data_IF_842311959282
#
_entry.id   IF_842311959282
#
_cell.length_a   1.000
_cell.length_b   1.000
_cell.length_c   1.000
_cell.angle_alpha   90.00
_cell.angle_beta   90.00
_cell.angle_gamma   90.00
#
_symmetry.space_group_name_H-M   'P 1'
#
loop_
_entity.id
_entity.type
_entity.pdbx_description
1 polymer ?
#
# COMPACT_ATOMS: atom_id res chain seq x y z
N UNK A 1 -30.41 -2.20 -11.05
CA UNK A 1 -30.03 -2.93 -12.00
C UNK A 1 -29.55 -4.37 -10.66
N UNK A 2 -30.20 -5.50 -10.32
CA UNK A 2 -29.43 -6.52 -8.94
C UNK A 2 -28.15 -6.42 -9.39
N UNK A 3 -27.34 -6.59 -8.20
CA UNK A 3 -26.11 -6.85 -7.97
C UNK A 3 -26.26 -8.03 -8.35
N UNK A 4 -25.16 -8.47 -8.82
CA UNK A 4 -24.35 -10.23 -9.47
C UNK A 4 -24.04 -10.57 -7.57
N UNK A 5 -24.32 -10.99 -7.15
CA UNK A 5 -23.32 -11.84 -5.64
C UNK A 5 -22.60 -12.73 -6.11
N UNK A 6 -21.44 -12.95 -5.58
CA UNK A 6 -20.58 -13.18 -6.00
C UNK A 6 -21.27 -14.73 -5.85
N UNK A 7 -20.93 -15.40 -6.63
CA UNK A 7 -21.54 -17.14 -7.09
C UNK A 7 -20.05 -17.71 -5.90
N UNK A 8 -20.28 -17.87 -4.75
CA UNK A 8 -18.97 -18.35 -4.43
C UNK A 8 -18.79 -19.72 -3.98
N UNK A 9 -20.09 -20.58 -4.84
CA UNK A 9 -19.98 -21.94 -5.22
C UNK A 9 -19.09 -21.94 -6.28
N UNK A 10 -19.70 -20.78 -7.67
CA UNK A 10 -18.45 -21.26 -8.75
C UNK A 10 -17.54 -20.81 -8.69
N UNK A 11 -16.96 -20.06 -7.97
CA UNK A 11 -15.11 -19.46 -7.40
C UNK A 11 -14.35 -21.07 -6.46
N UNK A 12 -15.51 -21.70 -5.65
CA UNK A 12 -14.85 -22.98 -4.84
C UNK A 12 -14.62 -24.01 -6.00
N UNK A 13 -15.92 -24.16 -6.37
CA UNK A 13 -16.17 -25.26 -7.66
C UNK A 13 -14.97 -25.05 -8.83
N UNK A 14 -14.99 -23.72 -9.12
CA UNK A 14 -13.40 -23.42 -10.08
C UNK A 14 -11.87 -23.90 -9.27
N UNK A 15 -11.46 -23.75 -7.89
CA UNK A 15 -10.37 -23.92 -7.51
C UNK A 15 -10.40 -25.13 -6.99
N UNK A 16 -11.74 -25.98 -6.88
CA UNK A 16 -11.57 -27.04 -6.54
C UNK A 16 -11.33 -28.07 -8.08
N UNK A 17 -11.23 -27.16 -9.42
CA UNK A 17 -11.12 -28.33 -10.76
C UNK A 17 -9.57 -27.89 -11.54
N UNK A 18 -8.99 -26.56 -10.53
CA UNK A 18 -7.95 -26.33 -11.11
C UNK A 18 -6.94 -26.47 -10.01
N UNK A 19 -6.89 -26.66 -8.75
CA UNK A 19 -5.98 -26.87 -7.75
C UNK A 19 -6.04 -28.28 -7.06
N UNK A 20 -6.54 -29.41 -7.97
CA UNK A 20 -6.89 -30.79 -8.06
C UNK A 20 -5.85 -31.49 -8.82
N UNK A 21 -5.58 -30.54 -9.98
CA UNK A 21 -4.72 -30.65 -11.45
C UNK A 21 -3.50 -29.83 -11.53
N UNK A 22 -3.26 -28.94 -10.69
CA UNK A 22 -2.43 -27.69 -11.12
C UNK A 22 -1.67 -27.24 -9.84
N UNK A 23 -0.48 -27.82 -9.33
CA UNK A 23 0.01 -27.23 -8.05
C UNK A 23 0.66 -25.98 -7.83
N UNK A 24 0.83 -25.31 -8.82
CA UNK A 24 0.91 -23.95 -9.11
C UNK A 24 -0.15 -23.21 -10.32
N UNK A 25 -0.53 -21.58 -9.80
CA UNK A 25 -0.44 -20.99 -11.01
C UNK A 25 -0.59 -19.77 -10.89
N UNK A 26 -0.90 -18.81 -11.82
CA UNK A 26 -0.69 -17.13 -11.27
C UNK A 26 -1.35 -17.02 -10.13
N UNK A 27 -0.74 -16.54 -8.82
CA UNK A 27 -1.30 -15.80 -7.56
C UNK A 27 -1.32 -17.06 -7.13
N UNK A 28 -1.52 -18.37 -6.92
CA UNK A 28 -1.11 -19.67 -6.06
C UNK A 28 0.07 -20.11 -6.37
N UNK A 29 0.68 -20.64 -5.01
CA UNK A 29 1.39 -22.21 -5.11
C UNK A 29 1.11 -22.71 -4.09
N UNK A 30 0.77 -24.00 -4.24
CA UNK A 30 0.47 -25.40 -3.97
C UNK A 30 2.03 -26.33 -3.36
N UNK A 31 3.38 -25.81 -3.93
CA UNK A 31 4.08 -26.84 -3.97
C UNK A 31 5.21 -26.45 -2.62
N UNK A 32 6.30 -26.96 -2.68
CA UNK A 32 7.13 -26.81 -1.01
C UNK A 32 7.83 -25.42 -1.67
N UNK A 33 7.29 -24.48 -2.25
CA UNK A 33 8.02 -23.17 -2.41
C UNK A 33 6.87 -22.59 -2.02
N UNK A 34 5.66 -22.82 -1.19
CA UNK A 34 4.60 -21.72 -0.92
C UNK A 34 5.47 -20.54 0.13
N UNK A 35 4.55 -19.47 0.75
CA UNK A 35 4.85 -18.98 1.63
C UNK A 35 5.47 -19.57 3.24
N UNK A 36 4.18 -20.36 3.64
CA UNK A 36 4.21 -21.70 4.61
C UNK A 36 5.89 -22.69 4.88
N UNK A 37 6.00 -23.17 3.85
CA UNK A 37 7.26 -23.76 3.35
C UNK A 37 8.52 -23.26 3.55
N UNK A 38 8.66 -22.02 3.19
CA UNK A 38 9.59 -21.00 3.06
C UNK A 38 10.06 -20.49 4.70
N UNK A 39 8.52 -20.21 4.90
CA UNK A 39 8.63 -19.72 6.68
C UNK A 39 9.61 -21.02 7.81
N UNK A 40 8.89 -21.88 7.66
CA UNK A 40 9.10 -23.07 8.47
C UNK A 40 10.94 -23.79 7.80
N UNK A 41 11.15 -23.74 6.82
CA UNK A 41 12.60 -23.83 6.69
C UNK A 41 13.44 -22.62 7.38
N UNK A 42 13.20 -21.48 7.09
CA UNK A 42 14.14 -20.44 7.01
C UNK A 42 13.82 -19.66 9.05
N UNK A 43 12.81 -20.12 9.66
CA UNK A 43 12.70 -19.84 10.62
C UNK A 43 13.63 -20.98 12.04
N UNK A 44 13.43 -22.22 11.12
CA UNK A 44 14.49 -23.42 11.86
C UNK A 44 15.72 -23.01 11.27
N UNK A 45 16.20 -22.56 10.52
CA UNK A 45 17.69 -22.11 10.16
C UNK A 45 17.84 -21.17 11.06
N UNK A 46 16.83 -20.41 11.18
CA UNK A 46 17.30 -19.14 11.94
C UNK A 46 17.34 -19.35 13.24
N UNK A 47 16.28 -20.43 14.30
CA UNK A 47 16.10 -21.13 15.80
C UNK A 47 17.48 -21.83 15.92
N UNK A 48 18.14 -22.38 15.28
CA UNK A 48 19.03 -23.60 15.22
C UNK A 48 20.65 -22.77 15.33
N UNK A 49 20.54 -21.26 14.75
CA UNK A 49 22.02 -20.80 14.67
C UNK A 49 21.66 -18.91 14.53
N UNK A 50 20.92 -18.44 15.53
CA UNK A 50 20.43 -16.76 15.45
C UNK A 50 21.52 -15.97 14.90
N UNK A 51 21.60 -15.86 13.90
CA UNK A 51 22.12 -14.84 13.66
C UNK A 51 21.14 -13.83 12.53
N UNK A 52 22.25 -12.28 12.04
CA UNK A 52 21.18 -11.27 11.68
C UNK A 52 20.72 -11.72 10.48
N UNK A 53 22.26 -11.93 9.48
CA UNK A 53 21.65 -12.36 8.23
C UNK A 53 20.54 -13.54 8.00
N UNK A 54 20.69 -14.50 9.19
CA UNK A 54 19.51 -15.63 8.90
C UNK A 54 18.06 -14.70 9.61
N UNK A 55 18.04 -14.08 10.37
CA UNK A 55 16.67 -13.11 10.52
C UNK A 55 16.37 -12.58 9.99
N UNK A 56 17.14 -11.44 8.55
CA UNK A 56 16.87 -11.13 7.52
C UNK A 56 16.21 -12.12 6.20
N UNK A 57 17.09 -13.15 6.27
CA UNK A 57 16.56 -14.27 5.43
C UNK A 57 14.71 -14.87 5.51
N UNK A 58 14.75 -14.86 7.18
CA UNK A 58 13.61 -15.25 7.88
C UNK A 58 12.33 -14.01 7.55
N UNK A 59 12.87 -13.34 7.51
CA UNK A 59 12.17 -12.01 7.77
C UNK A 59 12.09 -11.45 6.90
N UNK A 60 11.39 -11.59 5.62
CA UNK A 60 11.19 -11.37 4.49
C UNK A 60 10.37 -11.68 3.88
N UNK A 61 9.40 -11.03 2.43
CA UNK A 61 8.04 -11.39 1.73
C UNK A 61 8.04 -12.27 1.38
N UNK A 62 8.83 -13.40 1.32
CA UNK A 62 9.15 -14.14 0.47
C UNK A 62 8.43 -15.32 1.59
N UNK A 63 8.86 -14.82 2.35
CA UNK A 63 8.42 -15.72 4.08
C UNK A 63 6.94 -15.18 4.93
N UNK A 64 7.07 -13.90 4.52
CA UNK A 64 6.42 -13.47 5.79
C UNK A 64 5.82 -12.15 5.00
N UNK A 65 4.36 -12.67 4.35
CA UNK A 65 3.63 -11.39 3.50
C UNK A 65 3.68 -10.12 4.26
N UNK A 66 3.45 -10.05 5.43
CA UNK A 66 3.21 -8.35 6.42
C UNK A 66 4.52 -8.36 7.00
N UNK A 67 5.69 -9.09 6.76
CA UNK A 67 7.33 -8.38 6.76
C UNK A 67 7.68 -7.69 5.57
N UNK A 68 7.00 -7.21 4.29
CA UNK A 68 6.96 -5.98 3.97
C UNK A 68 6.62 -4.53 4.56
N UNK A 69 6.02 -4.77 6.37
CA UNK A 69 5.61 -3.47 6.59
C UNK A 69 6.73 -3.29 7.50
N UNK A 70 7.75 -3.91 7.85
CA UNK A 70 8.55 -3.79 8.27
C UNK A 70 10.15 -5.11 8.21
N UNK A 71 11.06 -4.28 7.34
CA UNK A 71 11.73 -4.98 6.93
C UNK A 71 12.97 -5.42 8.19
N UNK A 72 13.54 -6.13 8.15
CA UNK A 72 14.23 -7.15 8.84
C UNK A 72 15.60 -6.35 9.62
N UNK A 73 16.22 -5.50 9.41
CA UNK A 73 16.88 -4.11 9.64
C UNK A 73 16.45 -3.17 10.92
N UNK A 74 14.92 -3.31 10.99
CA UNK A 74 14.49 -2.26 11.74
C UNK A 74 13.77 -3.52 12.67
N UNK A 75 13.70 -4.30 12.22
CA UNK A 75 13.02 -5.32 13.86
C UNK A 75 14.31 -5.44 14.60
N UNK A 76 15.32 -5.64 14.15
CA UNK A 76 16.73 -5.62 14.91
C UNK A 76 16.89 -4.52 15.43
N UNK A 77 16.85 -3.32 15.00
CA UNK A 77 17.26 -1.88 15.46
C UNK A 77 15.89 -1.35 16.27
N UNK A 78 14.86 -2.06 16.51
CA UNK A 78 14.01 -1.86 17.90
C UNK A 78 14.02 -2.89 18.48
N UNK A 79 14.71 -4.10 18.45
CA UNK A 79 14.60 -5.20 19.40
C UNK A 79 15.63 -4.70 20.71
N UNK A 80 15.95 -4.27 21.71
CA UNK A 80 15.97 -3.57 22.56
C UNK A 80 17.04 -4.87 23.71
N UNK A 81 16.74 -6.46 22.45
CA UNK A 81 17.61 -7.66 23.35
C UNK A 81 18.59 -7.82 22.20
N UNK A 82 18.75 -9.42 22.41
CA UNK A 82 20.13 -10.03 21.36
C UNK A 82 19.26 -10.41 20.15
N UNK A 83 19.97 -10.73 19.39
CA UNK A 83 19.11 -11.75 18.44
C UNK A 83 18.56 -13.25 18.75
N UNK A 84 19.96 -13.69 19.50
CA UNK A 84 19.31 -15.07 20.37
C UNK A 84 18.28 -14.33 21.10
N UNK A 85 17.74 -13.46 21.51
CA UNK A 85 16.40 -13.26 22.13
C UNK A 85 15.21 -12.91 21.56
N UNK A 86 15.54 -12.53 20.62
CA UNK A 86 14.09 -13.16 19.38
C UNK A 86 14.17 -14.24 18.96
N UNK A 87 15.63 -15.06 18.60
CA UNK A 87 14.83 -16.38 18.47
C UNK A 87 14.38 -17.12 19.89
N UNK A 88 14.57 -16.81 20.42
CA UNK A 88 13.89 -17.16 22.49
C UNK A 88 12.80 -16.55 22.12
N UNK A 89 11.70 -15.30 21.68
CA UNK A 89 10.64 -15.15 21.44
C UNK A 89 9.70 -15.57 20.46
N UNK A 90 10.50 -15.88 19.19
CA UNK A 90 9.85 -16.76 18.25
C UNK A 90 9.64 -18.09 18.62
N UNK A 91 10.45 -18.83 19.42
CA UNK A 91 10.62 -20.15 20.17
C UNK A 91 9.50 -20.63 21.23
N UNK A 92 9.11 -18.98 21.92
CA UNK A 92 8.13 -19.23 22.79
C UNK A 92 6.84 -18.89 21.73
N UNK A 93 6.52 -17.98 20.79
CA UNK A 93 5.50 -18.53 19.82
C UNK A 93 5.17 -20.04 19.34
N UNK A 94 6.26 -20.55 18.67
CA UNK A 94 6.22 -21.59 18.12
C UNK A 94 5.53 -22.77 19.11
N UNK A 95 5.59 -22.39 20.53
CA UNK A 95 5.09 -23.60 21.48
C UNK A 95 4.25 -22.89 22.18
N UNK A 96 3.45 -21.79 22.13
CA UNK A 96 2.15 -21.61 22.87
C UNK A 96 1.15 -21.83 22.41
N UNK A 97 0.18 -22.15 23.33
CA UNK A 97 -1.15 -22.68 23.01
C UNK A 97 -2.12 -21.84 22.14
N UNK A 98 -1.55 -20.97 22.95
CA UNK A 98 -2.93 -19.65 22.54
C UNK A 98 -1.53 -18.34 22.00
N UNK A 99 -2.23 -17.66 21.27
CA UNK A 99 -2.26 -15.76 21.10
C UNK A 99 -1.69 -15.15 22.26
N UNK A 100 -0.98 -14.70 22.81
CA UNK A 100 -0.48 -13.36 23.64
C UNK A 100 0.02 -12.29 22.72
N UNK A 101 -1.43 -11.57 22.80
CA UNK A 101 -1.47 -9.69 22.65
C UNK A 101 0.13 -8.91 22.76
N UNK A 102 0.27 -9.79 24.15
CA UNK A 102 1.97 -8.92 24.40
C UNK A 102 2.62 -8.84 23.49
N UNK A 103 2.71 -9.78 22.45
CA UNK A 103 3.84 -9.71 21.43
C UNK A 103 3.30 -8.79 20.18
N UNK A 104 2.62 -8.25 20.11
CA UNK A 104 2.63 -6.64 19.29
C UNK A 104 3.35 -6.05 19.94
N UNK A 105 3.83 -5.87 21.16
CA UNK A 105 4.46 -4.62 21.37
C UNK A 105 5.71 -5.18 21.27
N UNK A 106 6.63 -6.42 20.92
CA UNK A 106 7.35 -7.02 21.04
C UNK A 106 7.96 -6.79 19.19
N UNK A 107 6.76 -7.38 18.64
CA UNK A 107 6.67 -7.49 17.12
C UNK A 107 5.96 -6.86 16.82
N UNK A 108 5.80 -6.29 15.22
CA UNK A 108 4.79 -5.15 14.37
C UNK A 108 3.63 -6.11 14.64
N UNK A 109 2.46 -5.41 14.79
CA UNK A 109 1.24 -6.26 15.40
C UNK A 109 0.69 -7.51 14.41
N UNK A 110 0.63 -6.91 13.41
CA UNK A 110 0.04 -7.79 12.15
C UNK A 110 1.39 -8.95 11.77
N UNK A 111 2.60 -8.22 11.84
CA UNK A 111 3.67 -9.56 11.61
C UNK A 111 3.43 -10.00 12.84
N UNK A 112 3.00 -9.89 14.38
CA UNK A 112 3.09 -10.93 15.06
C UNK A 112 2.26 -12.06 14.98
N UNK A 113 0.75 -11.64 14.52
CA UNK A 113 -0.31 -12.38 13.90
C UNK A 113 0.23 -13.54 12.81
N UNK A 114 0.82 -13.14 11.83
CA UNK A 114 1.45 -13.60 10.96
C UNK A 114 2.09 -15.39 11.15
N UNK A 115 3.29 -14.79 12.01
CA UNK A 115 4.52 -15.62 12.80
C UNK A 115 3.08 -16.46 13.54
N UNK A 116 2.83 -16.06 14.21
CA UNK A 116 2.41 -16.94 15.12
C UNK A 116 1.71 -18.13 14.86
N UNK A 117 0.49 -17.45 13.60
CA UNK A 117 -0.20 -18.83 13.08
C UNK A 117 0.46 -19.35 12.08
N UNK A 118 1.26 -19.20 11.48
CA UNK A 118 2.32 -19.72 10.85
C UNK A 118 2.80 -21.06 11.63
N UNK A 119 3.31 -20.97 12.55
CA UNK A 119 4.03 -21.76 13.28
C UNK A 119 2.65 -22.67 13.87
N UNK A 120 1.61 -22.10 13.93
CA UNK A 120 0.51 -23.01 13.91
C UNK A 120 -0.61 -23.57 13.09
N UNK A 121 -0.01 -23.23 11.43
CA UNK A 121 -0.80 -23.50 9.96
C UNK A 121 -1.27 -25.00 10.28
N UNK A 122 -0.98 -26.06 10.89
CA UNK A 122 -1.28 -27.15 11.20
C UNK A 122 -2.67 -27.00 11.81
N UNK A 123 -3.11 -26.40 12.82
CA UNK A 123 -4.06 -26.53 13.82
C UNK A 123 -5.32 -24.71 13.62
N UNK A 124 -4.76 -23.95 13.13
CA UNK A 124 -5.64 -22.72 13.39
C UNK A 124 -4.88 -22.03 11.87
N UNK A 125 -6.22 -20.95 11.70
CA UNK A 125 -5.75 -20.44 10.02
C UNK A 125 -4.81 -19.52 9.96
N UNK A 126 -4.28 -19.36 9.28
CA UNK A 126 -3.00 -18.49 8.82
C UNK A 126 -3.83 -16.88 8.68
N UNK A 127 -3.05 -16.26 9.97
CA UNK A 127 -3.38 -14.76 9.62
C UNK A 127 -2.20 -13.53 9.21
N UNK A 128 -2.85 -13.04 8.03
CA UNK A 128 -1.96 -12.12 7.28
C UNK A 128 -2.61 -10.90 7.20
N UNK A 129 -2.27 -9.76 6.53
CA UNK A 129 -3.10 -8.55 5.82
C UNK A 129 -3.97 -9.18 4.73
N UNK A 130 -3.21 -9.70 3.78
CA UNK A 130 -3.88 -10.56 2.78
C UNK A 130 -5.03 -11.24 2.80
N UNK A 131 -4.80 -12.28 3.50
CA UNK A 131 -5.85 -13.06 4.35
C UNK A 131 -7.12 -12.24 4.80
N UNK A 132 -6.90 -11.09 5.48
CA UNK A 132 -8.10 -10.33 5.95
C UNK A 132 -9.09 -9.29 4.88
N UNK A 133 -7.79 -8.82 4.26
CA UNK A 133 -8.46 -7.93 2.63
C UNK A 133 -9.26 -9.22 1.61
N UNK A 134 -8.87 -10.41 1.72
CA UNK A 134 -9.12 -11.74 1.09
C UNK A 134 -10.81 -11.84 1.22
N UNK A 135 -10.43 -11.92 2.71
CA UNK A 135 -12.08 -12.49 3.42
C UNK A 135 -13.20 -11.24 3.43
N UNK A 136 -12.44 -9.78 3.60
CA UNK A 136 -13.22 -8.83 3.20
C UNK A 136 -14.10 -8.60 1.78
N UNK A 137 -12.80 -9.17 0.88
CA UNK A 137 -13.55 -9.34 -0.22
C UNK A 137 -15.17 -10.16 -0.89
N UNK A 138 -14.63 -11.39 -0.03
CA UNK A 138 -15.62 -12.47 0.08
C UNK A 138 -16.80 -12.13 0.96
N UNK A 139 -17.27 -10.92 1.44
CA UNK A 139 -17.73 -10.19 1.91
C UNK A 139 -18.28 -10.79 3.22
N UNK A 140 -16.96 -11.28 4.19
CA UNK A 140 -16.52 -11.30 5.40
C UNK A 140 -16.28 -10.24 6.29
N UNK A 141 -16.68 -9.73 7.40
CA UNK A 141 -16.36 -8.76 8.30
C UNK A 141 -14.74 -9.36 9.48
N UNK A 142 -13.30 -9.66 8.68
CA UNK A 142 -12.94 -10.17 9.98
C UNK A 142 -12.55 -9.37 10.92
N UNK A 143 -12.79 -8.09 11.22
CA UNK A 143 -12.61 -7.04 12.54
C UNK A 143 -11.12 -6.73 12.58
N UNK A 144 -10.77 -6.11 13.67
CA UNK A 144 -10.00 -5.62 13.94
C UNK A 144 -9.00 -5.86 14.95
N UNK A 145 -9.44 -7.30 15.54
CA UNK A 145 -8.31 -7.99 16.42
C UNK A 145 -7.98 -9.41 15.97
N UNK A 146 -7.22 -10.10 16.31
CA UNK A 146 -6.57 -11.32 16.47
C UNK A 146 -7.73 -12.58 16.17
N UNK A 147 -8.38 -12.72 17.30
CA UNK A 147 -9.01 -13.34 17.53
C UNK A 147 -10.61 -13.54 16.59
N UNK A 148 -10.92 -11.99 16.03
CA UNK A 148 -12.20 -11.83 15.39
C UNK A 148 -11.64 -12.33 14.04
N UNK A 149 -10.74 -11.86 12.92
CA UNK A 149 -10.01 -12.97 12.29
C UNK A 149 -9.69 -13.82 12.44
N UNK A 150 -9.52 -14.93 13.10
CA UNK A 150 -9.38 -16.13 13.43
C UNK A 150 -11.13 -16.86 13.43
N UNK A 151 -11.91 -16.18 13.90
CA UNK A 151 -13.29 -16.50 13.89
C UNK A 151 -13.78 -16.44 12.42
N UNK A 152 -13.60 -15.46 11.98
CA UNK A 152 -13.79 -15.07 10.46
C UNK A 152 -13.23 -16.41 9.70
N UNK A 153 -11.92 -16.69 9.75
CA UNK A 153 -11.82 -17.31 8.76
C UNK A 153 -11.73 -18.64 8.97
N UNK A 154 -12.14 -19.39 10.16
CA UNK A 154 -12.81 -20.52 10.73
C UNK A 154 -13.97 -20.74 9.77
N UNK A 155 -15.04 -19.34 10.40
CA UNK A 155 -16.41 -19.28 9.31
C UNK A 155 -16.01 -19.49 7.67
N UNK A 156 -15.02 -18.92 7.01
CA UNK A 156 -14.85 -19.32 5.51
C UNK A 156 -14.58 -20.83 5.55
N UNK A 157 -13.35 -21.06 6.49
CA UNK A 157 -12.92 -22.62 5.96
C UNK A 157 -14.62 -23.85 6.40
N UNK A 158 -15.07 -23.15 6.95
CA UNK A 158 -16.60 -24.06 7.31
C UNK A 158 -17.43 -23.99 6.15
N UNK A 159 -17.32 -23.08 5.32
CA UNK A 159 -18.29 -22.90 3.87
C UNK A 159 -17.36 -23.46 3.25
N UNK A 160 -16.11 -23.17 2.93
CA UNK A 160 -14.73 -24.02 2.01
C UNK A 160 -15.17 -25.69 1.70
N UNK A 161 -15.12 -26.29 3.20
CA UNK A 161 -14.77 -27.47 3.45
C UNK A 161 -16.54 -27.80 3.21
N UNK A 162 -17.66 -27.35 3.54
CA UNK A 162 -19.21 -28.27 3.14
C UNK A 162 -19.26 -28.24 1.40
N UNK A 163 -17.95 -27.17 0.90
CA UNK A 163 -18.40 -26.93 -0.43
C UNK A 163 -17.88 -27.75 -1.65
N UNK A 164 -16.51 -28.41 -0.91
CA UNK A 164 -15.51 -28.52 -2.18
C UNK A 164 -14.86 -29.60 -1.07
N UNK A 165 -14.88 -29.30 0.36
CA UNK A 165 -13.44 -29.97 0.97
C UNK A 165 -12.03 -29.80 0.88
N UNK A 166 -11.15 -30.44 1.18
CA UNK A 166 -9.61 -29.90 0.87
C UNK A 166 -9.41 -30.77 -0.39
N UNK A 167 -8.87 -29.47 -1.31
CA UNK A 167 -8.68 -30.14 -2.50
C UNK A 167 -7.40 -31.14 -2.92
N UNK A 168 -6.91 -30.50 -2.56
CA UNK A 168 -5.38 -30.69 -2.61
C UNK A 168 -5.27 -32.57 -1.54
N UNK A 169 -5.79 -32.70 -0.69
CA UNK A 169 -5.98 -33.81 -0.12
C UNK A 169 -5.71 -35.08 -1.40
N UNK A 170 -5.17 -36.06 -1.44
CA UNK A 170 -4.45 -37.16 -1.84
C UNK A 170 -4.37 -37.04 -3.45
N UNK A 171 -3.73 -35.58 -3.61
CA UNK A 171 -2.73 -35.17 -5.02
C UNK A 171 -1.67 -35.22 -5.01
N UNK A 172 -0.46 -35.44 -5.84
CA UNK A 172 1.23 -35.29 -5.89
C UNK A 172 1.53 -33.75 -4.75
N UNK A 173 0.40 -33.15 -4.77
CA UNK A 173 0.87 -31.58 -3.95
C UNK A 173 0.01 -31.53 -3.18
N UNK A 174 -0.21 -32.27 -2.20
CA UNK A 174 -1.45 -32.29 -1.31
C UNK A 174 -0.48 -31.28 0.33
N UNK A 175 -0.97 -30.26 0.62
CA UNK A 175 -0.64 -29.42 1.40
C UNK A 175 -2.50 -28.97 2.44
N UNK A 176 -1.59 -28.88 3.84
CA UNK A 176 -2.26 -28.40 5.04
C UNK A 176 -3.81 -27.50 4.55
N UNK A 177 -4.83 -28.01 4.94
CA UNK A 177 -5.90 -27.18 4.78
C UNK A 177 -5.65 -25.96 4.70
N UNK A 178 -5.44 -25.23 6.15
CA UNK A 178 -4.83 -23.80 6.14
C UNK A 178 -4.21 -22.86 4.68
N UNK A 179 -3.13 -23.69 4.81
CA UNK A 179 -2.28 -23.53 3.72
C UNK A 179 -3.20 -23.02 2.30
N UNK A 180 -3.82 -24.50 1.87
CA UNK A 180 -4.26 -24.01 0.54
C UNK A 180 -5.53 -23.32 0.59
N UNK A 181 -6.14 -22.72 2.10
CA UNK A 181 -7.21 -21.65 2.24
C UNK A 181 -6.04 -20.62 2.00
N UNK A 182 -5.52 -20.21 3.02
CA UNK A 182 -4.28 -18.90 2.36
C UNK A 182 -3.99 -19.33 1.18
N UNK A 183 -3.83 -19.90 0.34
CA UNK A 183 -3.48 -19.98 -1.36
C UNK A 183 -4.82 -19.50 -2.29
N UNK A 184 -5.93 -19.98 -1.56
CA UNK A 184 -7.10 -19.11 -2.43
C UNK A 184 -7.35 -17.84 -1.81
N UNK A 185 -7.01 -17.34 -0.54
CA UNK A 185 -7.33 -16.18 -0.37
C UNK A 185 -6.26 -15.25 -0.58
N UNK A 186 -4.50 -15.75 -0.98
CA UNK A 186 -4.24 -14.97 -1.73
C UNK A 186 -4.20 -14.45 -3.08
N UNK A 187 -4.81 -15.68 -4.52
CA UNK A 187 -4.96 -15.54 -5.32
C UNK A 187 -6.85 -14.54 -4.93
N UNK A 188 -7.27 -14.41 -4.39
CA UNK A 188 -8.37 -13.43 -4.39
C UNK A 188 -7.99 -12.60 -3.97
N UNK A 189 -7.17 -11.76 -3.13
CA UNK A 189 -6.66 -11.04 -2.51
C UNK A 189 -5.23 -9.78 -3.60
N UNK A 190 -4.56 -10.78 -4.18
CA UNK A 190 -3.35 -10.34 -5.00
C UNK A 190 -3.53 -9.98 -6.25
N UNK A 191 -4.65 -11.03 -7.28
CA UNK A 191 -4.43 -10.63 -8.46
C UNK A 191 -5.31 -9.46 -9.34
N UNK A 192 -5.10 -8.96 -10.03
CA UNK A 192 -5.29 -7.62 -10.24
C UNK A 192 -6.17 -8.05 -11.75
N UNK A 193 -7.47 -6.97 -12.23
CA UNK A 193 -8.48 -7.41 -13.15
C UNK A 193 -7.62 -7.55 -14.43
N UNK A 194 -6.76 -6.76 -14.50
CA UNK A 194 -6.01 -7.32 -15.94
C UNK A 194 -5.54 -8.59 -16.18
N UNK A 195 -4.89 -8.94 -14.88
CA UNK A 195 -4.05 -10.70 -14.98
C UNK A 195 -5.48 -11.69 -14.77
N UNK A 196 -6.32 -11.39 -14.09
CA UNK A 196 -7.35 -12.29 -13.98
C UNK A 196 -7.86 -12.51 -15.76
N UNK A 197 -8.16 -11.23 -16.19
CA UNK A 197 -8.57 -11.69 -17.60
C UNK A 197 -7.84 -12.05 -18.52
N UNK A 198 -6.45 -12.41 -18.06
CA UNK A 198 -5.14 -12.63 -18.79
C UNK A 198 -5.68 -14.75 -18.94
N UNK A 199 -6.05 -14.92 -17.66
CA UNK A 199 -6.32 -16.54 -17.64
C UNK A 199 -7.51 -16.71 -17.46
N UNK A 200 -8.57 -15.88 -18.07
CA UNK A 200 -9.89 -16.16 -18.44
C UNK A 200 -10.18 -17.00 -19.18
N UNK A 201 -8.98 -17.62 -19.98
CA UNK A 201 -9.13 -18.27 -21.46
C UNK A 201 -8.29 -19.60 -21.30
N UNK A 202 -8.83 -21.04 -21.89
CA UNK A 202 -7.68 -21.96 -21.48
C UNK A 202 -8.15 -22.70 -20.28
N UNK A 203 -7.21 -24.10 -19.60
CA UNK A 203 -7.32 -24.90 -18.58
C UNK A 203 -7.78 -24.32 -17.32
N UNK A 204 -7.07 -22.88 -17.13
CA UNK A 204 -7.66 -21.91 -15.62
C UNK A 204 -9.02 -21.57 -15.48
N UNK A 205 -9.38 -21.60 -17.07
CA UNK A 205 -10.53 -20.43 -16.90
C UNK A 205 -11.56 -20.95 -15.83
N UNK A 206 -12.04 -21.93 -15.38
CA UNK A 206 -12.84 -22.25 -14.71
C UNK A 206 -12.23 -21.74 -13.06
N UNK A 207 -11.14 -21.45 -12.91
CA UNK A 207 -10.87 -20.55 -11.12
C UNK A 207 -11.09 -18.82 -11.79
N UNK A 208 -10.52 -18.39 -12.54
CA UNK A 208 -10.38 -17.59 -13.21
C UNK A 208 -11.39 -16.51 -13.41
N UNK A 209 -12.42 -17.02 -14.19
CA UNK A 209 -13.67 -16.12 -14.91
C UNK A 209 -14.39 -16.03 -13.37
N UNK A 210 -15.04 -16.90 -12.46
CA UNK A 210 -15.50 -16.51 -11.35
C UNK A 210 -15.39 -15.15 -10.22
N UNK A 211 -13.85 -15.01 -10.91
CA UNK A 211 -13.28 -13.62 -10.20
C UNK A 211 -13.51 -12.40 -10.96
N UNK A 212 -13.50 -12.81 -12.16
CA UNK A 212 -14.23 -11.81 -13.20
C UNK A 212 -15.65 -11.24 -12.67
N UNK A 213 -15.47 -9.61 -12.02
CA UNK A 213 -16.42 -9.26 -11.26
C UNK A 213 -16.97 -9.25 -10.35
N UNK A 214 -15.77 -10.33 -8.93
CA UNK A 214 -15.74 -10.32 -7.90
C UNK A 214 -14.98 -8.92 -7.20
N UNK A 215 -13.59 -8.57 -8.19
CA UNK A 215 -13.38 -7.24 -8.39
C UNK A 215 -14.44 -6.24 -8.89
N UNK A 216 -15.81 -6.59 -9.24
CA UNK A 216 -16.48 -5.25 -10.20
C UNK A 216 -17.77 -4.89 -8.86
N UNK A 217 -17.69 -6.52 -7.98
CA UNK A 217 -18.92 -6.36 -7.01
C UNK A 217 -18.71 -6.51 -5.52
N UNK A 218 -17.24 -6.71 -5.18
CA UNK A 218 -16.77 -6.68 -3.68
C UNK A 218 -16.90 -4.93 -3.53
N UNK A 219 -17.40 -3.81 -3.67
CA UNK A 219 -17.71 -2.79 -2.70
C UNK A 219 -17.76 -3.09 -1.38
N UNK A 220 -16.31 -3.81 -0.57
CA UNK A 220 -15.93 -3.62 0.57
C UNK A 220 -15.83 -1.93 0.45
N UNK A 221 -16.75 -1.53 1.36
CA UNK A 221 -16.67 0.27 1.28
C UNK A 221 -15.29 0.58 1.49
N UNK A 222 -15.27 1.27 -0.11
CA UNK A 222 -14.13 1.97 -0.41
C UNK A 222 -13.17 1.73 -1.94
N UNK A 223 -13.50 0.76 -2.35
CA UNK A 223 -12.63 -0.18 -3.36
C UNK A 223 -12.72 0.52 -4.69
N UNK A 224 -13.68 1.41 -5.06
CA UNK A 224 -13.40 1.89 -6.58
C UNK A 224 -13.80 3.75 -6.37
N UNK A 225 -13.32 4.30 -6.91
CA UNK A 225 -13.55 5.84 -7.02
C UNK A 225 -14.23 6.22 -8.36
N UNK A 226 -15.54 6.09 -8.45
CA UNK A 226 -16.41 6.48 -9.46
C UNK A 226 -16.61 7.90 -9.85
N UNK A 227 -16.06 8.33 -10.76
CA UNK A 227 -16.17 10.13 -10.62
C UNK A 227 -18.03 10.17 -11.34
N UNK A 228 -18.42 11.31 -10.85
CA UNK A 228 -19.70 11.68 -11.48
C UNK A 228 -19.75 13.26 -11.50
N UNK A 229 -20.20 13.47 -12.68
CA UNK A 229 -20.11 15.08 -13.27
C UNK A 229 -18.85 15.61 -12.72
N UNK A 230 -17.65 15.00 -12.96
CA UNK A 230 -16.82 15.67 -12.58
C UNK A 230 -15.67 16.55 -14.34
N UNK A 231 -16.73 16.39 -15.49
CA UNK A 231 -16.31 15.96 -16.84
C UNK A 231 -16.07 18.49 -16.64
N UNK A 232 -16.95 18.69 -16.43
CA UNK A 232 -16.64 20.67 -16.79
C UNK A 232 -15.40 20.86 -16.07
N UNK A 233 -14.83 20.06 -14.79
CA UNK A 233 -13.93 20.68 -14.02
C UNK A 233 -12.69 20.57 -14.84
N UNK A 234 -12.70 19.11 -15.10
CA UNK A 234 -11.51 18.79 -16.26
C UNK A 234 -11.14 19.52 -17.55
N UNK A 235 -12.62 19.85 -18.30
CA UNK A 235 -12.58 20.69 -19.04
C UNK A 235 -12.42 22.03 -19.36
N UNK A 236 -12.24 22.53 -17.84
CA UNK A 236 -12.29 24.18 -17.37
C UNK A 236 -10.57 23.82 -17.59
N UNK A 237 -10.31 23.18 -16.45
CA UNK A 237 -8.56 22.84 -15.96
C UNK A 237 -7.87 22.62 -17.52
N UNK A 238 -7.98 21.87 -18.42
CA UNK A 238 -7.40 21.81 -19.58
C UNK A 238 -7.29 22.76 -20.45
N UNK A 239 -8.95 23.31 -21.07
CA UNK A 239 -8.62 24.57 -21.84
C UNK A 239 -7.89 25.66 -21.02
N UNK A 240 -7.74 25.66 -19.55
CA UNK A 240 -6.63 26.87 -19.00
C UNK A 240 -5.22 26.76 -18.83
N UNK A 241 -5.25 25.03 -18.98
CA UNK A 241 -3.24 24.38 -19.28
C UNK A 241 -3.14 24.92 -20.59
N UNK A 242 -3.86 24.49 -21.63
CA UNK A 242 -3.53 24.77 -23.26
C UNK A 242 -3.17 26.40 -23.25
N UNK A 243 -4.09 27.19 -23.07
CA UNK A 243 -4.21 28.58 -23.07
C UNK A 243 -2.76 29.15 -21.94
N UNK A 244 -1.87 28.09 -21.36
CA UNK A 244 -1.12 28.79 -19.81
C UNK A 244 -1.61 30.01 -19.46
N UNK A 245 -2.60 29.61 -18.53
CA UNK A 245 -3.51 30.60 -18.10
C UNK A 245 -2.57 30.72 -16.44
N UNK A 246 -1.89 29.47 -16.24
CA UNK A 246 -0.92 29.13 -14.80
C UNK A 246 0.04 30.12 -14.82
N UNK A 247 0.52 30.52 -15.89
CA UNK A 247 1.92 31.30 -16.12
C UNK A 247 2.02 32.71 -15.54
N UNK A 248 1.35 33.14 -15.90
CA UNK A 248 1.05 34.82 -15.07
C UNK A 248 -0.55 35.48 -14.82
N UNK A 249 -0.70 36.28 -14.35
CA UNK A 249 -1.66 36.98 -13.71
C UNK A 249 -2.53 37.85 -14.99
N UNK A 250 -3.36 37.54 -15.10
CA UNK A 250 -4.46 38.11 -15.27
C UNK A 250 -5.42 37.89 -16.75
N UNK A 251 -5.93 36.55 -16.34
CA UNK A 251 -7.02 35.54 -17.35
C UNK A 251 -8.22 35.42 -16.87
N UNK A 252 -9.18 34.79 -18.22
CA UNK A 252 -10.60 34.29 -18.19
C UNK A 252 -10.61 33.21 -17.60
N UNK A 253 -9.19 32.39 -17.58
CA UNK A 253 -9.70 30.74 -17.18
C UNK A 253 -9.90 30.51 -15.89
N UNK A 254 -10.46 29.42 -15.36
CA UNK A 254 -10.50 28.93 -14.42
C UNK A 254 -9.12 28.59 -13.76
N UNK A 255 -9.04 29.02 -12.60
CA UNK A 255 -7.90 28.76 -11.65
C UNK A 255 -6.62 30.35 -11.95
N UNK A 256 -6.98 30.96 -12.81
CA UNK A 256 -6.22 32.17 -13.63
C UNK A 256 -5.56 32.50 -12.63
N UNK A 257 -6.30 32.90 -11.40
CA UNK A 257 -5.58 34.21 -10.51
C UNK A 257 -4.14 32.93 -9.15
N UNK A 258 -4.29 32.19 -10.21
CA UNK A 258 -3.69 30.93 -9.21
C UNK A 258 -2.11 30.43 -9.96
N UNK A 259 -1.08 31.03 -9.64
CA UNK A 259 0.24 30.83 -9.96
C UNK A 259 0.64 29.75 -9.86
N UNK A 260 0.25 28.21 -10.59
CA UNK A 260 0.41 27.23 -9.96
C UNK A 260 1.92 26.39 -11.22
N UNK A 261 2.46 27.72 -11.64
CA UNK A 261 3.98 26.40 -12.79
C UNK A 261 4.83 25.98 -12.19
N UNK A 262 4.84 26.76 -10.87
CA UNK A 262 5.86 26.42 -9.67
C UNK A 262 6.49 25.01 -9.45
N UNK A 263 5.23 24.24 -9.82
CA UNK A 263 5.34 22.62 -9.22
C UNK A 263 6.25 21.76 -10.30
N UNK A 264 6.10 22.52 -11.80
CA UNK A 264 6.85 21.72 -12.58
C UNK A 264 8.08 22.15 -12.29
N UNK A 265 8.72 23.74 -12.07
CA UNK A 265 9.94 24.10 -12.35
C UNK A 265 10.72 23.67 -10.64
N UNK A 266 9.44 23.06 -9.61
CA UNK A 266 10.40 22.40 -8.62
C UNK A 266 11.17 21.19 -8.32
N UNK A 267 9.72 20.62 -9.64
CA UNK A 267 9.92 19.43 -9.86
C UNK A 267 11.34 19.29 -10.81
N UNK A 268 11.41 20.05 -11.85
CA UNK A 268 12.88 20.35 -12.44
C UNK A 268 14.01 20.76 -11.65
N UNK A 269 13.82 21.34 -10.68
CA UNK A 269 14.66 21.65 -9.36
C UNK A 269 15.56 20.48 -8.66
N UNK A 270 14.36 19.54 -8.05
CA UNK A 270 14.52 18.68 -7.44
C UNK A 270 15.70 17.65 -8.35
N UNK A 271 15.07 17.25 -9.81
CA UNK A 271 15.62 16.53 -10.75
C UNK A 271 17.05 16.77 -10.72
N UNK A 272 17.13 17.86 -10.85
CA UNK A 272 18.84 18.39 -10.68
C UNK A 272 19.43 18.19 -9.56
N UNK A 273 19.32 18.95 -8.83
CA UNK A 273 20.10 19.02 -7.22
C UNK A 273 20.13 17.58 -7.08
N UNK A 274 19.37 16.41 -6.78
CA UNK A 274 19.32 15.06 -6.18
C UNK A 274 19.83 14.18 -7.64
N UNK A 275 20.11 14.99 -8.90
CA UNK A 275 21.10 13.84 -9.73
C UNK A 275 22.28 13.26 -9.12
N UNK A 276 22.80 13.56 -8.51
CA UNK A 276 24.23 13.20 -7.94
C UNK A 276 23.62 12.07 -6.75
N UNK A 277 22.72 11.73 -6.35
CA UNK A 277 22.51 10.80 -4.98
C UNK A 277 21.94 9.36 -5.53
N UNK A 278 21.95 8.13 -4.95
CA UNK A 278 21.57 7.14 -5.06
C UNK A 278 20.23 7.34 -4.75
N UNK A 279 19.15 7.78 -4.82
CA UNK A 279 17.84 7.64 -3.59
C UNK A 279 17.23 6.63 -2.97
N UNK A 280 17.38 5.53 -4.17
CA UNK A 280 17.35 3.97 -3.36
C UNK A 280 18.16 3.79 -3.13
N UNK A 281 19.43 3.77 -1.91
CA UNK A 281 20.90 3.59 -1.81
C UNK A 281 21.32 4.76 -1.09
N UNK A 282 20.90 5.67 -0.54
CA UNK A 282 20.86 7.32 0.16
C UNK A 282 22.01 6.26 1.41
N UNK A 283 22.74 7.18 1.95
CA UNK A 283 23.78 6.99 3.25
C UNK A 283 23.54 8.52 3.72
N UNK A 284 24.15 8.75 4.94
CA UNK A 284 23.51 9.17 6.45
C UNK A 284 24.06 10.69 6.09
N UNK A 285 25.52 10.66 5.55
CA UNK A 285 25.83 12.00 4.42
C UNK A 285 25.05 12.72 3.54
N UNK A 286 24.42 11.99 2.96
CA UNK A 286 23.14 12.28 2.02
C UNK A 286 21.91 12.70 2.61
N UNK A 287 21.86 12.45 3.82
CA UNK A 287 20.42 13.27 4.37
C UNK A 287 20.04 14.60 4.55
N UNK A 288 21.27 15.24 4.95
CA UNK A 288 21.36 16.65 4.83
C UNK A 288 21.02 17.60 3.54
N UNK A 289 21.68 17.03 2.46
CA UNK A 289 21.24 17.04 1.08
C UNK A 289 20.07 17.27 0.57
N UNK A 290 19.30 15.65 0.61
CA UNK A 290 17.83 15.54 0.59
C UNK A 290 17.25 16.48 0.86
N UNK A 291 16.88 16.91 2.18
CA UNK A 291 16.92 17.99 3.06
C UNK A 291 16.74 19.68 2.10
N UNK A 292 17.91 19.77 1.92
CA UNK A 292 18.43 21.16 1.42
C UNK A 292 17.90 21.57 -0.52
N UNK A 293 17.75 20.46 -0.98
CA UNK A 293 17.05 20.49 -2.27
C UNK A 293 15.55 20.48 -2.06
N UNK A 294 14.84 19.94 -0.90
CA UNK A 294 13.48 19.90 -0.50
C UNK A 294 12.73 21.65 0.25
N UNK A 295 14.25 22.15 0.39
CA UNK A 295 13.78 23.25 1.30
C UNK A 295 13.96 24.54 0.13
N UNK A 296 13.66 24.32 -1.19
CA UNK A 296 14.23 25.55 -2.31
C UNK A 296 12.98 26.78 -2.07
N UNK A 297 13.30 28.16 -1.80
CA UNK A 297 12.13 28.96 -1.51
C UNK A 297 12.19 29.32 -3.13
N UNK A 298 10.60 28.96 -3.57
CA UNK A 298 9.96 29.15 -4.44
C UNK A 298 9.56 30.56 -4.94
N UNK A 299 9.13 30.97 -6.01
CA UNK A 299 9.23 32.69 -6.70
C UNK A 299 8.09 33.40 -5.35
N UNK A 300 7.29 32.95 -4.50
CA UNK A 300 6.31 33.84 -3.50
C UNK A 300 6.65 33.57 -1.79
N UNK A 301 8.46 33.57 -1.98
CA UNK A 301 9.08 33.72 -0.43
C UNK A 301 8.14 32.75 0.75
N UNK A 302 8.20 31.76 0.29
CA UNK A 302 7.79 30.29 1.22
C UNK A 302 8.97 29.50 0.69
N UNK A 303 8.84 28.14 1.31
CA UNK A 303 9.51 26.51 0.87
C UNK A 303 8.23 26.04 0.39
N UNK A 304 8.71 25.20 -0.46
CA UNK A 304 7.81 24.26 -1.31
C UNK A 304 7.01 23.60 0.49
N UNK A 305 7.88 22.48 1.19
CA UNK A 305 7.31 21.83 2.09
C UNK A 305 6.15 22.85 3.01
N UNK A 306 6.47 24.32 3.46
CA UNK A 306 6.01 25.13 4.40
C UNK A 306 4.87 25.31 3.43
N UNK A 307 4.86 25.64 2.25
CA UNK A 307 3.46 26.07 1.28
C UNK A 307 2.73 25.05 1.44
N UNK A 308 2.87 23.82 1.02
CA UNK A 308 2.13 22.66 0.55
C UNK A 308 1.43 22.36 1.91
N UNK A 309 2.39 21.58 3.00
CA UNK A 309 1.68 21.13 4.01
C UNK A 309 1.01 21.93 4.98
N UNK A 310 1.19 23.21 4.72
CA UNK A 310 0.52 24.31 5.39
C UNK A 310 0.24 24.51 6.83
N UNK A 311 0.41 25.50 7.02
CA UNK A 311 -0.39 25.51 8.69
C UNK A 311 0.82 25.85 9.68
N UNK A 312 0.50 25.55 11.19
CA UNK A 312 1.22 25.52 11.77
C UNK A 312 1.84 23.97 12.11
N UNK A 313 0.84 23.04 11.84
CA UNK A 313 0.71 21.67 12.56
C UNK A 313 1.71 21.09 10.78
N UNK A 314 1.55 21.58 9.75
CA UNK A 314 2.30 20.73 8.59
C UNK A 314 4.08 21.36 9.08
N UNK A 315 4.19 22.74 8.95
CA UNK A 315 5.26 23.17 9.71
C UNK A 315 6.05 22.36 10.28
N UNK A 316 5.34 21.72 12.00
CA UNK A 316 6.01 21.25 12.62
C UNK A 316 6.23 19.66 12.34
N UNK A 317 5.25 19.19 11.55
CA UNK A 317 5.96 18.06 11.19
C UNK A 317 7.16 17.71 9.97
N UNK A 318 7.15 19.10 9.20
CA UNK A 318 8.21 19.51 8.72
C UNK A 318 9.89 19.19 9.16
N UNK A 319 9.43 20.06 10.52
CA UNK A 319 10.62 20.08 11.22
C UNK A 319 10.94 19.13 12.25
N UNK A 320 9.76 18.27 12.89
CA UNK A 320 10.22 17.26 13.35
C UNK A 320 10.66 16.08 12.66
N UNK A 321 10.22 15.52 11.45
CA UNK A 321 11.10 14.75 10.58
C UNK A 321 12.44 15.29 10.24
N UNK A 322 12.54 16.01 10.30
CA UNK A 322 13.98 16.87 9.65
C UNK A 322 14.76 16.57 11.19
N UNK A 323 13.98 17.48 12.21
CA UNK A 323 15.16 16.69 13.14
C UNK A 323 15.38 15.36 13.57
N UNK A 324 14.55 14.35 13.57
CA UNK A 324 14.09 13.27 13.56
C UNK A 324 15.64 12.87 12.93
N UNK A 325 15.50 13.22 11.77
CA UNK A 325 15.84 12.32 10.91
C UNK A 325 18.03 13.09 10.76
N UNK A 326 17.95 13.86 10.86
CA UNK A 326 19.37 14.80 11.72
C UNK A 326 19.84 14.00 12.90
N UNK A 327 19.38 13.76 13.58
CA UNK A 327 19.65 13.10 15.06
C UNK A 327 19.92 11.77 14.96
N UNK A 328 19.41 10.56 13.61
CA UNK A 328 19.80 9.52 12.94
C UNK A 328 19.63 9.25 11.91
N UNK A 329 20.92 9.87 11.02
CA UNK A 329 20.92 10.00 9.75
C UNK A 329 20.93 8.73 9.14
N UNK A 330 21.59 7.81 9.65
CA UNK A 330 21.61 6.46 9.20
C UNK A 330 20.62 5.68 8.71
N UNK A 331 19.94 5.52 9.82
CA UNK A 331 18.25 4.81 9.67
C UNK A 331 16.99 6.40 8.72
N UNK A 332 17.59 7.27 8.61
CA UNK A 332 16.92 7.76 8.19
C UNK A 332 17.13 7.83 6.54
N UNK A 333 18.43 8.02 6.19
CA UNK A 333 18.84 7.47 5.30
C UNK A 333 18.37 5.96 4.47
N UNK A 334 18.27 5.03 5.44
CA UNK A 334 17.26 3.50 5.09
C UNK A 334 15.98 3.87 4.42
N UNK A 335 14.86 4.98 5.58
CA UNK A 335 13.74 5.19 5.23
C UNK A 335 13.55 5.87 4.39
N UNK A 336 14.26 6.73 3.41
CA UNK A 336 14.24 7.40 2.62
C UNK A 336 14.51 6.59 1.57
N UNK A 337 15.57 5.68 1.39
CA UNK A 337 16.12 5.20 0.42
C UNK A 337 14.60 3.76 0.00
N UNK A 338 14.31 3.11 0.88
CA UNK A 338 13.17 2.43 0.69
C UNK A 338 11.31 3.34 0.40
N UNK A 339 11.47 4.58 0.80
CA UNK A 339 10.53 5.42 0.15
C UNK A 339 10.66 6.20 -1.40
N UNK A 340 11.83 5.93 -1.64
CA UNK A 340 12.13 6.41 -3.36
C UNK A 340 11.95 5.03 -4.15
N UNK A 341 11.95 3.87 -3.52
CA UNK A 341 12.08 2.78 -4.13
C UNK A 341 11.04 2.73 -5.44
N UNK A 342 11.09 2.90 -6.21
CA UNK A 342 10.32 2.75 -7.52
C UNK A 342 9.73 1.69 -7.78
N UNK A 343 9.30 0.58 -7.84
CA UNK A 343 9.28 -0.73 -8.64
C UNK A 343 8.49 0.09 -10.20
N UNK A 344 8.65 -0.10 -11.02
CA UNK A 344 8.65 0.21 -12.42
C UNK A 344 7.99 -0.40 -12.87
N UNK A 345 6.59 -1.24 -12.28
CA UNK A 345 5.88 -1.82 -12.65
C UNK A 345 4.28 -1.45 -12.68
N UNK A 346 3.33 -0.16 -13.52
CA UNK A 346 2.24 -0.33 -12.89
C UNK A 346 1.40 -1.33 -12.41
N UNK A 347 1.01 -1.65 -11.79
CA UNK A 347 0.45 -2.78 -10.56
C UNK A 347 1.43 -3.23 -9.39
N UNK A 348 2.52 -2.72 -9.05
CA UNK A 348 2.79 -2.88 -7.99
C UNK A 348 2.77 -1.69 -6.99
N UNK A 349 1.73 -1.59 -6.55
CA UNK A 349 1.21 -0.42 -6.25
C UNK A 349 0.86 -0.73 -5.05
N UNK A 350 0.67 -2.07 -4.23
CA UNK A 350 1.21 -2.03 -2.65
C UNK A 350 1.76 -2.19 -2.05
N UNK A 351 3.20 -2.07 -2.70
CA UNK A 351 4.18 -2.08 -1.28
C UNK A 351 4.30 -0.08 -1.19
N UNK A 352 3.49 0.70 -1.94
CA UNK A 352 3.34 1.84 -1.32
C UNK A 352 3.10 2.12 -0.32
N UNK A 353 1.92 1.41 0.61
CA UNK A 353 1.63 1.24 2.06
C UNK A 353 2.51 1.30 2.68
N UNK A 354 3.28 -0.04 2.44
CA UNK A 354 4.36 -0.51 3.23
C UNK A 354 5.65 0.18 3.15
N UNK A 355 6.13 1.16 2.32
CA UNK A 355 6.88 2.61 2.55
C UNK A 355 6.41 3.68 2.83
N UNK A 356 5.05 3.97 2.85
CA UNK A 356 4.48 5.19 4.06
C UNK A 356 4.66 4.47 5.64
N UNK A 357 4.72 3.33 5.49
CA UNK A 357 4.19 2.43 7.07
C UNK A 357 5.59 3.03 7.78
N UNK A 358 6.96 2.09 7.30
CA UNK A 358 7.77 2.86 7.07
C UNK A 358 7.98 4.38 7.84
N UNK A 359 8.01 5.48 6.54
CA UNK A 359 7.90 6.34 7.14
C UNK A 359 7.14 6.98 8.36
N UNK A 360 6.08 6.89 8.60
CA UNK A 360 5.16 7.09 10.02
C UNK A 360 5.56 6.71 10.65
N UNK A 361 5.70 5.19 11.01
CA UNK A 361 6.97 4.54 12.19
C UNK A 361 8.11 5.02 12.30
N UNK A 362 8.94 5.55 11.57
CA UNK A 362 10.12 6.19 12.13
C UNK A 362 10.21 7.81 12.46
N UNK A 363 9.45 8.49 12.18
CA UNK A 363 9.05 9.98 12.08
C UNK A 363 7.99 9.64 13.26
N UNK A 364 7.44 9.06 13.40
CA UNK A 364 5.65 9.74 14.56
C UNK A 364 6.65 9.87 15.91
N UNK A 365 5.94 10.68 16.74
CA UNK A 365 6.40 11.45 17.22
C UNK A 365 5.14 12.72 18.10
N UNK A 366 5.05 12.70 19.25
CA UNK A 366 4.25 13.64 19.81
C UNK A 366 3.44 14.55 19.25
N UNK A 367 4.53 15.32 18.18
CA UNK A 367 4.05 16.69 17.35
C UNK A 367 3.31 16.43 16.02
N UNK A 368 3.54 15.28 15.64
CA UNK A 368 3.17 14.63 14.04
C UNK A 368 2.46 13.64 13.97
N UNK A 369 0.99 13.49 14.18
CA UNK A 369 0.07 12.23 13.55
C UNK A 369 0.45 12.35 12.45
N UNK A 370 -0.32 10.40 12.20
CA UNK A 370 -0.06 9.77 11.05
C UNK A 370 -0.17 10.56 9.28
N UNK A 371 -1.81 11.12 9.34
CA UNK A 371 -1.85 11.73 8.31
C UNK A 371 -1.10 12.94 7.98
N UNK A 372 -0.40 13.64 9.30
CA UNK A 372 0.64 14.54 8.64
C UNK A 372 1.60 14.50 8.17
N UNK A 373 2.18 12.78 8.64
CA UNK A 373 3.75 12.51 8.24
C UNK A 373 3.46 11.98 6.84
N UNK A 374 1.99 11.38 6.58
CA UNK A 374 1.57 10.88 5.50
C UNK A 374 1.74 11.87 4.22
N UNK A 375 1.15 13.36 4.61
CA UNK A 375 1.91 14.33 3.86
C UNK A 375 2.93 14.73 3.13
N UNK A 376 4.17 14.51 4.60
CA UNK A 376 5.68 14.51 4.40
C UNK A 376 5.97 13.51 3.48
N UNK A 377 5.40 12.39 3.45
CA UNK A 377 6.32 11.71 2.72
C UNK A 377 5.49 11.40 1.56
N UNK A 378 4.49 12.00 1.05
CA UNK A 378 3.74 11.98 -0.12
C UNK A 378 4.32 13.04 -0.62
N UNK A 379 5.05 14.29 -0.11
CA UNK A 379 5.34 15.37 -0.41
C UNK A 379 7.03 15.57 -1.34
N UNK A 380 8.06 13.87 -1.09
CA UNK A 380 8.82 13.87 -1.16
C UNK A 380 8.79 12.99 -2.54
N UNK A 381 7.29 11.94 -2.71
CA UNK A 381 7.21 11.10 -3.98
C UNK A 381 6.54 12.29 -4.84
N UNK A 382 5.64 12.94 -4.85
CA UNK A 382 5.25 13.56 -5.67
C UNK A 382 5.43 14.50 -6.55
N UNK A 383 6.70 15.07 -5.77
CA UNK A 383 7.32 16.14 -6.84
C UNK A 383 8.52 15.37 -7.03
N UNK A 384 9.12 14.38 -6.78
CA UNK A 384 10.66 13.50 -7.45
C UNK A 384 9.77 12.72 -8.38
N UNK A 385 8.51 12.20 -8.28
CA UNK A 385 7.92 10.76 -9.42
C UNK A 385 6.76 11.40 -9.56
N UNK A 386 6.40 12.38 -10.55
CA UNK A 386 4.77 13.47 -10.60
C UNK A 386 4.18 12.50 -11.56
N UNK A 387 4.74 11.49 -12.11
CA UNK A 387 4.03 10.49 -13.01
C UNK A 387 3.66 9.28 -12.53
N UNK A 388 3.93 8.96 -10.58
CA UNK A 388 3.26 8.14 -9.74
C UNK A 388 2.81 8.07 -9.13
N UNK A 389 2.99 9.36 -7.94
CA UNK A 389 2.29 9.72 -6.87
C UNK A 389 1.73 11.13 -6.73
N UNK A 390 0.50 11.24 -6.31
CA UNK A 390 -0.11 12.40 -5.96
C UNK A 390 0.01 12.95 -4.60
N UNK A 391 0.83 14.42 -4.31
CA UNK A 391 0.55 14.58 -2.69
C UNK A 391 -0.54 14.50 -1.89
N UNK A 392 -0.52 13.70 -0.67
CA UNK A 392 -1.76 14.05 0.24
C UNK A 392 -2.08 14.91 0.68
N UNK A 393 -3.04 15.70 0.67
CA UNK A 393 -3.70 16.91 1.48
C UNK A 393 -5.42 16.42 1.97
N UNK A 394 -5.45 16.01 3.32
CA UNK A 394 -6.87 15.96 3.08
C UNK A 394 -7.81 16.76 3.03
N UNK A 395 -7.94 17.88 3.25
CA UNK A 395 -8.87 19.31 3.36
C UNK A 395 -8.80 19.33 1.71
N UNK A 396 -7.90 19.16 0.70
CA UNK A 396 -7.98 19.60 -0.62
C UNK A 396 -9.03 18.29 -1.39
N UNK A 397 -7.95 17.00 -0.98
CA UNK A 397 -9.18 15.85 -1.67
C UNK A 397 -10.48 15.77 -0.96
N UNK A 398 -10.65 15.71 0.08
CA UNK A 398 -12.24 15.52 0.69
C UNK A 398 -12.92 16.40 -0.22
N UNK A 399 -12.94 17.80 -0.50
CA UNK A 399 -13.25 18.62 -1.05
C UNK A 399 -13.83 18.31 -2.20
N UNK A 400 -13.11 17.64 -3.32
CA UNK A 400 -12.96 17.11 -4.64
C UNK A 400 -13.86 15.56 -4.54
N UNK A 401 -13.47 14.56 -3.23
CA UNK A 401 -14.17 13.42 -3.60
C UNK A 401 -15.38 13.35 -2.99
N UNK A 402 -15.74 14.09 -1.83
CA UNK A 402 -17.40 14.39 -1.77
C UNK A 402 -17.76 14.95 -2.11
N UNK A 403 -17.46 15.63 -3.42
CA UNK A 403 -18.33 16.55 -4.49
C UNK A 403 -18.56 15.51 -5.53
N UNK A 404 -17.76 14.85 -6.00
CA UNK A 404 -17.49 14.28 -7.42
C UNK A 404 -17.55 12.56 -6.87
N UNK A 405 -17.71 12.33 -6.10
CA UNK A 405 -17.50 10.77 -5.69
C UNK A 405 -18.81 9.96 -4.90
N UNK A 406 -18.68 8.73 -4.73
CA UNK A 406 -19.88 8.14 -3.39
C UNK A 406 -18.33 8.02 -2.27
N UNK A 407 -17.33 8.20 -2.55
CA UNK A 407 -16.44 7.70 -1.86
C UNK A 407 -16.46 9.06 -0.87
N UNK A 408 -16.66 8.45 0.43
CA UNK A 408 -16.14 9.18 2.01
C UNK A 408 -15.29 8.18 2.90
N UNK A 409 -14.56 9.34 3.34
CA UNK A 409 -13.31 8.78 4.48
C UNK A 409 -13.96 9.80 5.64
N UNK A 410 -14.15 9.39 6.73
CA UNK A 410 -15.09 10.02 7.94
C UNK A 410 -14.37 10.34 8.29
N UNK A 411 -13.37 10.26 8.77
CA UNK A 411 -12.12 10.65 9.88
C UNK A 411 -10.92 10.25 10.00
N UNK A 412 -10.00 10.86 9.41
CA UNK A 412 -8.71 9.80 9.27
C UNK A 412 -8.54 9.31 8.88
N UNK A 413 -7.70 9.60 7.81
CA UNK A 413 -6.59 8.84 6.33
C UNK A 413 -5.80 8.36 7.09
N UNK A 414 -5.69 6.68 6.73
CA UNK A 414 -4.70 5.86 6.63
C UNK A 414 -3.59 5.23 4.67
N UNK A 415 -2.58 4.97 5.24
CA UNK A 415 -2.21 4.56 4.05
C UNK A 415 -2.59 3.56 2.92
N UNK A 416 -3.58 2.98 3.32
CA UNK A 416 -4.29 2.35 2.52
C UNK A 416 -5.53 3.06 1.92
N UNK A 417 -6.19 4.03 1.64
CA UNK A 417 -7.22 5.08 1.65
C UNK A 417 -6.25 5.93 0.37
N UNK A 418 -4.44 6.16 1.04
CA UNK A 418 -3.64 7.19 0.41
C UNK A 418 -3.89 6.15 -0.96
N UNK A 419 -3.27 4.48 -1.09
CA UNK A 419 -3.56 3.77 -1.73
C UNK A 419 -4.30 3.91 -3.23
N UNK A 420 -5.53 3.70 -2.72
CA UNK A 420 -6.65 3.91 -3.61
C UNK A 420 -7.05 5.55 -4.12
N UNK A 421 -6.74 6.14 -2.87
CA UNK A 421 -7.26 7.95 -3.79
C UNK A 421 -5.77 7.76 -5.02
N UNK A 422 -4.67 7.71 -4.88
CA UNK A 422 -3.83 7.64 -5.73
C UNK A 422 -3.84 6.81 -6.93
N UNK A 423 -4.40 5.83 -6.95
CA UNK A 423 -4.59 4.58 -7.88
C UNK A 423 -5.98 5.71 -8.80
N UNK A 424 -7.17 5.87 -8.08
CA UNK A 424 -7.83 7.05 -8.83
C UNK A 424 -7.40 7.67 -9.47
N UNK A 425 -5.94 8.67 -8.72
CA UNK A 425 -6.04 9.82 -9.37
C UNK A 425 -5.12 9.41 -10.87
N UNK A 426 -4.74 7.89 -11.00
CA UNK A 426 -3.95 7.93 -12.58
C UNK A 426 -5.24 7.65 -13.18
N UNK A 427 -6.40 7.41 -13.26
CA UNK A 427 -7.58 7.57 -13.99
C UNK A 427 -8.02 8.96 -14.15
N UNK A 428 -7.94 10.12 -13.39
CA UNK A 428 -8.10 11.22 -13.71
C UNK A 428 -6.47 12.00 -14.72
N UNK A 429 -5.66 11.09 -14.73
CA UNK A 429 -4.62 11.48 -15.65
C UNK A 429 -4.79 11.23 -17.00
N UNK A 430 -5.58 10.06 -17.35
CA UNK A 430 -6.14 9.64 -18.70
C UNK A 430 -7.36 10.80 -18.41
N UNK A 431 -8.35 11.01 -18.24
CA UNK A 431 -9.09 11.94 -18.45
C UNK A 431 -8.41 13.46 -18.87
N UNK A 432 -7.51 13.41 -18.23
CA UNK A 432 -6.50 15.06 -18.84
C UNK A 432 -6.00 14.88 -20.15
N UNK A 433 -5.52 13.80 -20.27
CA UNK A 433 -4.37 13.79 -21.25
C UNK A 433 -5.17 13.52 -22.52
N UNK A 434 -6.18 13.36 -22.55
CA UNK A 434 -6.99 12.93 -23.65
C UNK A 434 -7.72 14.50 -24.46
N UNK A 435 -7.60 15.89 -23.05
CA UNK A 435 -7.82 16.75 -23.36
C UNK A 435 -7.02 17.88 -23.38
N UNK A 436 -5.58 17.62 -22.83
CA UNK A 436 -4.84 18.40 -23.09
C UNK A 436 -3.72 18.30 -24.46
N UNK A 437 -2.75 19.42 -24.65
CA UNK A 437 -2.22 19.84 -25.74
C UNK A 437 -0.35 18.85 -25.50
N UNK A 438 -0.46 18.76 -23.72
CA UNK A 438 0.65 18.25 -23.58
C UNK A 438 0.30 17.05 -22.50
N UNK A 439 1.47 15.91 -22.16
CA UNK A 439 1.56 14.79 -21.65
C UNK A 439 1.02 15.12 -20.10
N UNK A 440 -0.31 14.72 -19.46
CA UNK A 440 -0.59 15.16 -18.07
C UNK A 440 0.10 14.37 -17.31
N UNK A 441 -0.40 14.83 -15.73
CA UNK A 441 0.37 13.73 -14.80
C UNK A 441 -0.23 14.65 -13.46
N UNK A 442 0.53 13.60 -12.66
CA UNK A 442 -0.47 14.20 -10.91
C UNK A 442 -0.17 15.05 -10.82
N UNK A 443 0.97 16.43 -10.51
CA UNK A 443 0.86 17.67 -11.24
C UNK A 443 0.04 18.10 -11.55
N UNK A 444 -0.70 17.84 -12.60
CA UNK A 444 -1.94 18.53 -13.04
C UNK A 444 -3.09 18.22 -12.29
N UNK A 445 -3.43 17.06 -11.77
CA UNK A 445 -4.41 16.39 -11.20
C UNK A 445 -4.35 17.13 -9.64
N UNK A 446 -3.42 17.60 -9.14
CA UNK A 446 -3.08 17.67 -7.87
C UNK A 446 -3.19 19.41 -7.77
N UNK A 447 -3.06 19.44 -8.83
CA UNK A 447 -3.87 21.52 -9.52
C UNK A 447 -4.87 21.45 -9.47
N UNK A 448 -5.70 20.97 -10.10
CA UNK A 448 -6.82 20.80 -10.31
C UNK A 448 -8.00 20.47 -8.62
N UNK A 449 -7.47 19.98 -8.05
CA UNK A 449 -7.40 19.16 -7.09
C UNK A 449 -7.42 21.29 -5.69
N UNK A 450 -6.22 21.43 -6.14
CA UNK A 450 -5.76 22.82 -5.66
C UNK A 450 -6.49 23.78 -5.87
N UNK A 451 -7.04 24.04 -6.90
CA UNK A 451 -7.48 25.11 -7.79
C UNK A 451 -9.48 25.07 -7.49
N UNK A 452 -9.64 24.33 -7.49
CA UNK A 452 -11.12 23.08 -6.89
C UNK A 452 -11.31 23.84 -5.07
N UNK A 453 -10.22 23.82 -4.60
CA UNK A 453 -10.32 23.82 -3.24
C UNK A 453 -10.24 24.89 -2.68
N UNK A 454 -9.42 26.09 -3.51
CA UNK A 454 -9.39 27.55 -2.91
C UNK A 454 -10.66 28.21 -3.60
N UNK A 455 -10.97 28.06 -5.41
CA UNK A 455 -11.90 28.75 -6.02
C UNK A 455 -13.38 28.17 -6.27
N UNK A 456 -13.69 27.16 -5.86
CA UNK A 456 -14.91 26.06 -6.13
C UNK A 456 -14.75 25.82 -7.15
N UNK A 457 -16.06 24.74 -8.40
CA UNK A 457 -16.20 24.27 -9.60
C UNK A 457 -16.31 25.49 -10.70
N UNK A 458 -15.92 26.00 -11.94
CA UNK A 458 -16.18 26.53 -12.53
C UNK A 458 -17.16 26.96 -13.09
#
# INVERSE_FOLDING_TARGET
MSRKSVNHAELLQGWRNVASRHASGPGFDLTGSNPTFRFERRVEDFLDDPTEERFEAFWSAETLLDAHVRIAGLVLNRWDGTVEGLADLLGEMRTADEYDPAWESKLPGQTAWEVYSRFHADESPIVSSHVRSALATLGFDPGSEYASVVETAEAFRSDYEAAVGQVTCGTDHEVHLHVELEQLLLLVGELENAEIRGYASGDLAPLYRPLLGLRSGGQIAGGEISLREADPVFEAYARARNNRAYRDEDTEYWGGAHHERWKWSYHDHLTSELASLSLTALDGEDVPELFDAYEYATSWGATAPKYLLGGQWGTYAWNSVREIATENPGTAAEVFSYLFEVVDAPGDRSAVDSRLAWFEQVFENDRASGGTLLSVATLFLAFYYPENYVLYRHDMMQTFFDRYTDYGFADGYDRHHYRLLNDACHDLVAELDDRMDAEANLLDVHTVFWVLHREGPP
#
